data_IF_522298402220
#
_entry.id   IF_522298402220
#
_cell.length_a   1.000
_cell.length_b   1.000
_cell.length_c   1.000
_cell.angle_alpha   90.00
_cell.angle_beta   90.00
_cell.angle_gamma   90.00
#
_symmetry.space_group_name_H-M   'P 1'
#
loop_
_entity.id
_entity.type
_entity.pdbx_description
1 polymer ?
#
# COMPACT_ATOMS: atom_id res chain seq x y z
N UNK A 1 23.82 -18.01 10.56
CA UNK A 1 24.02 -17.75 9.19
C UNK A 1 24.71 -16.32 9.61
N UNK A 2 25.07 -16.31 7.99
CA UNK A 2 25.90 -15.13 7.79
C UNK A 2 24.97 -13.63 8.13
N UNK A 3 25.61 -12.82 8.88
CA UNK A 3 25.21 -11.65 8.91
C UNK A 3 25.46 -10.95 7.65
N UNK A 4 24.43 -10.20 7.33
CA UNK A 4 24.66 -9.77 5.68
C UNK A 4 25.08 -8.09 5.30
N UNK A 5 25.23 -7.34 6.57
CA UNK A 5 24.82 -6.24 7.03
C UNK A 5 24.01 -5.26 6.41
N UNK A 6 23.04 -6.07 6.77
CA UNK A 6 21.43 -5.41 6.09
C UNK A 6 20.51 -6.43 7.37
N UNK A 7 19.47 -5.39 7.87
CA UNK A 7 18.47 -6.06 8.45
C UNK A 7 17.30 -6.17 7.43
N UNK A 8 16.40 -6.88 6.90
CA UNK A 8 15.06 -6.63 5.69
C UNK A 8 13.92 -7.02 6.86
N UNK A 9 13.00 -5.83 6.65
CA UNK A 9 11.73 -6.42 7.44
C UNK A 9 10.67 -6.74 6.02
N UNK A 10 10.46 -7.75 5.97
CA UNK A 10 9.08 -7.94 5.42
C UNK A 10 8.00 -7.13 5.46
N UNK A 11 7.49 -5.95 4.82
CA UNK A 11 6.28 -5.34 4.70
C UNK A 11 5.44 -6.30 3.75
N UNK A 12 4.35 -7.42 4.15
CA UNK A 12 3.46 -8.00 3.27
C UNK A 12 2.49 -6.98 3.76
N UNK A 13 1.83 -6.21 2.86
CA UNK A 13 0.87 -5.92 2.68
C UNK A 13 -0.58 -6.37 2.87
N UNK A 14 -0.99 -6.40 4.85
CA UNK A 14 -2.13 -7.63 5.18
C UNK A 14 -3.72 -6.97 4.29
N UNK A 15 -3.72 -6.51 2.78
CA UNK A 15 -4.82 -6.13 2.32
C UNK A 15 -5.75 -7.56 2.02
N UNK A 16 -5.10 -9.01 2.08
CA UNK A 16 -5.83 -9.97 1.58
C UNK A 16 -5.87 -10.84 2.50
N UNK A 17 -5.76 -10.81 4.04
CA UNK A 17 -5.65 -12.12 4.70
C UNK A 17 -6.53 -12.04 5.77
N UNK A 18 -7.79 -11.07 5.62
CA UNK A 18 -8.44 -11.42 7.09
C UNK A 18 -9.75 -11.79 6.44
N UNK A 19 -10.04 -12.68 5.93
CA UNK A 19 -11.13 -13.47 6.24
C UNK A 19 -11.26 -14.38 7.20
N UNK A 20 -12.32 -13.80 8.33
CA UNK A 20 -12.74 -14.77 9.45
C UNK A 20 -13.82 -16.11 8.52
N UNK A 21 -13.32 -16.06 7.60
CA UNK A 21 -14.26 -17.78 7.07
C UNK A 21 -13.22 -18.64 6.60
N UNK A 22 -12.70 -19.85 7.26
CA UNK A 22 -12.40 -21.04 7.39
C UNK A 22 -13.15 -21.96 6.48
N UNK A 23 -13.96 -21.25 5.23
CA UNK A 23 -14.16 -21.70 4.09
C UNK A 23 -13.70 -21.72 2.27
N UNK A 24 -13.25 -20.28 2.67
CA UNK A 24 -12.83 -19.92 1.27
C UNK A 24 -11.10 -20.13 1.11
N UNK A 25 -10.82 -21.34 0.78
CA UNK A 25 -9.08 -21.57 -0.39
C UNK A 25 -9.28 -21.18 -1.36
N UNK A 26 -7.88 -19.43 -0.61
CA UNK A 26 -7.50 -18.73 -1.49
C UNK A 26 -6.20 -18.96 -1.99
N UNK A 27 -6.11 -19.55 -3.45
CA UNK A 27 -5.02 -20.53 -3.60
C UNK A 27 -3.68 -19.56 -3.83
N UNK A 28 -3.93 -18.48 -4.07
CA UNK A 28 -2.68 -17.35 -4.43
C UNK A 28 -2.98 -15.89 -4.22
N UNK A 29 -1.82 -15.44 -3.76
CA UNK A 29 -1.98 -13.65 -3.62
C UNK A 29 -3.18 -12.75 -4.61
N UNK A 30 -3.18 -13.12 -6.05
CA UNK A 30 -3.91 -12.48 -6.69
C UNK A 30 -4.72 -12.72 -6.92
N UNK A 31 -5.78 -14.15 -6.48
CA UNK A 31 -6.75 -14.83 -6.53
C UNK A 31 -7.76 -13.92 -4.96
N UNK A 32 -6.64 -14.11 -3.86
CA UNK A 32 -7.24 -13.07 -2.87
C UNK A 32 -7.43 -11.59 -2.90
N UNK A 33 -6.50 -10.82 -3.93
CA UNK A 33 -6.59 -9.52 -4.57
C UNK A 33 -8.11 -9.29 -5.14
N UNK A 34 -8.33 -9.64 -5.95
CA UNK A 34 -9.50 -10.22 -6.99
C UNK A 34 -10.41 -10.37 -6.54
N UNK A 35 -10.45 -11.52 -5.34
CA UNK A 35 -12.01 -11.35 -4.96
C UNK A 35 -12.14 -10.68 -3.44
N UNK A 36 -10.96 -9.51 -3.12
CA UNK A 36 -11.36 -8.84 -2.20
C UNK A 36 -12.28 -7.37 -3.12
N UNK A 37 -11.29 -7.29 -4.23
CA UNK A 37 -11.69 -6.03 -4.96
C UNK A 37 -13.63 -6.36 -5.11
N UNK A 38 -13.83 -7.58 -5.67
CA UNK A 38 -14.75 -8.12 -5.87
C UNK A 38 -15.86 -7.33 -4.53
N UNK A 39 -15.43 -8.18 -3.55
CA UNK A 39 -16.21 -7.73 -2.05
C UNK A 39 -16.41 -6.55 -1.87
N UNK A 40 -15.67 -5.70 -2.28
CA UNK A 40 -15.41 -4.28 -1.74
C UNK A 40 -15.93 -3.58 -3.19
N UNK A 41 -16.94 -4.06 -4.35
CA UNK A 41 -17.43 -3.90 -5.08
C UNK A 41 -16.63 -3.02 -6.27
N UNK A 42 -15.39 -3.26 -6.25
CA UNK A 42 -14.91 -2.42 -6.50
C UNK A 42 -14.66 -3.03 -8.09
N UNK A 43 -14.80 -4.01 -8.34
CA UNK A 43 -14.82 -4.72 -9.81
C UNK A 43 -16.05 -5.65 -9.60
N UNK A 44 -16.26 -5.79 -11.19
CA UNK A 44 -17.86 -6.72 -11.37
C UNK A 44 -18.84 -5.58 -11.77
N UNK A 45 -19.86 -6.84 -12.12
CA UNK A 45 -20.56 -5.74 -12.76
C UNK A 45 -21.73 -5.10 -12.15
N UNK A 46 -21.52 -4.05 -11.95
CA UNK A 46 -22.35 -2.35 -11.30
C UNK A 46 -22.05 -1.34 -12.03
N UNK A 47 -23.33 -0.22 -11.55
CA UNK A 47 -23.06 1.15 -12.37
C UNK A 47 -21.82 1.94 -11.75
N UNK A 48 -21.22 2.09 -13.13
CA UNK A 48 -19.69 2.70 -12.45
C UNK A 48 -19.57 4.20 -11.79
N UNK A 49 -21.01 4.49 -11.77
CA UNK A 49 -20.93 5.75 -10.60
C UNK A 49 -21.04 5.20 -9.40
N UNK A 50 -21.54 4.24 -8.62
CA UNK A 50 -21.23 3.60 -6.94
C UNK A 50 -20.07 2.59 -7.32
N UNK A 51 -19.29 2.58 -8.02
CA UNK A 51 -17.86 1.86 -7.88
C UNK A 51 -16.84 3.05 -7.67
N UNK A 52 -17.48 4.23 -8.14
CA UNK A 52 -16.61 5.55 -7.44
C UNK A 52 -17.28 5.97 -6.31
N UNK A 53 -18.45 6.25 -5.93
CA UNK A 53 -18.66 6.52 -4.78
C UNK A 53 -17.76 6.03 -3.76
N UNK A 54 -17.55 3.97 -3.92
CA UNK A 54 -16.87 3.69 -2.82
C UNK A 54 -15.52 3.32 -2.89
N UNK A 55 -14.55 4.05 -3.82
CA UNK A 55 -13.27 4.25 -4.01
C UNK A 55 -13.12 5.65 -3.14
N UNK A 56 -14.34 6.73 -3.22
CA UNK A 56 -14.48 7.80 -2.27
C UNK A 56 -14.82 7.75 -0.90
N UNK A 57 -14.72 6.55 -0.47
CA UNK A 57 -15.71 6.02 1.04
C UNK A 57 -14.10 5.86 1.74
N UNK A 58 -14.52 6.82 2.94
CA UNK A 58 -12.97 6.46 4.06
C UNK A 58 -12.71 4.96 4.32
N UNK A 59 -11.34 4.96 4.40
CA UNK A 59 -10.63 3.84 4.60
C UNK A 59 -11.81 3.02 6.14
N UNK A 60 -11.60 1.51 5.51
CA UNK A 60 -12.05 1.18 6.83
C UNK A 60 -11.15 0.67 8.27
N UNK A 61 -11.78 0.97 9.13
CA UNK A 61 -11.20 0.64 10.49
C UNK A 61 -9.62 0.10 10.03
N UNK A 62 -9.81 -1.67 9.77
CA UNK A 62 -9.30 -2.73 9.62
C UNK A 62 -7.75 -1.77 9.30
N UNK A 63 -7.97 -1.09 7.76
CA UNK A 63 -6.86 -0.71 7.53
C UNK A 63 -6.12 0.38 8.20
N UNK A 64 -6.99 1.64 8.86
CA UNK A 64 -6.55 2.40 9.54
C UNK A 64 -5.90 2.16 10.98
N UNK A 65 -6.10 1.08 11.49
CA UNK A 65 -5.86 -0.47 12.74
C UNK A 65 -4.26 -0.89 12.46
N UNK A 66 -4.25 -1.25 10.60
CA UNK A 66 -3.03 -1.65 10.45
C UNK A 66 -1.62 -0.63 10.15
N UNK A 67 -2.44 0.35 9.48
CA UNK A 67 -1.23 1.66 9.03
C UNK A 67 -0.95 2.16 10.55
N UNK A 68 -1.73 2.01 11.71
CA UNK A 68 -0.82 2.82 12.96
C UNK A 68 -0.24 1.26 13.28
N UNK A 69 -0.76 0.14 13.55
CA UNK A 69 0.85 -1.09 13.51
C UNK A 69 1.73 -0.55 13.01
N UNK A 70 2.00 -0.85 11.21
CA UNK A 70 3.16 -0.50 10.56
C UNK A 70 4.15 0.62 10.84
N UNK A 71 3.31 1.63 11.16
CA UNK A 71 3.84 3.04 11.45
C UNK A 71 4.81 2.87 12.85
N UNK A 72 4.50 2.29 14.02
CA UNK A 72 5.00 1.23 15.12
C UNK A 72 6.00 0.56 14.85
N UNK A 73 6.38 -0.30 14.37
CA UNK A 73 6.97 -1.29 13.34
C UNK A 73 7.84 -0.33 12.68
N UNK A 74 7.84 0.49 11.87
CA UNK A 74 8.72 1.42 11.29
C UNK A 74 9.72 2.41 12.09
N UNK A 75 8.77 3.09 13.36
CA UNK A 75 9.65 3.56 14.47
C UNK A 75 10.46 3.29 15.18
N UNK A 76 10.22 1.76 15.51
CA UNK A 76 11.04 0.68 16.01
C UNK A 76 12.44 0.17 14.99
N UNK A 77 11.90 -0.10 14.33
CA UNK A 77 13.01 -0.05 13.01
C UNK A 77 14.04 1.19 12.69
N UNK A 78 13.73 2.01 12.48
CA UNK A 78 14.42 3.71 12.92
C UNK A 78 15.44 3.98 13.89
N UNK A 79 14.66 3.54 14.95
CA UNK A 79 15.57 3.43 16.46
C UNK A 79 16.05 2.39 16.88
N UNK A 80 16.01 1.22 15.87
CA UNK A 80 17.67 -0.01 16.36
C UNK A 80 18.08 0.43 15.20
N UNK A 81 17.87 0.45 14.15
CA UNK A 81 18.81 0.60 12.60
C UNK A 81 19.54 1.73 12.87
N UNK A 82 18.93 2.71 13.22
CA UNK A 82 19.62 4.10 12.96
C UNK A 82 19.91 4.92 11.33
N UNK A 83 19.34 4.40 10.56
CA UNK A 83 19.58 4.49 8.92
C UNK A 83 20.18 5.85 9.14
N UNK A 84 21.49 5.77 8.06
CA UNK A 84 21.67 7.26 7.29
C UNK A 84 21.17 7.36 6.44
N UNK A 85 20.51 6.98 5.62
CA UNK A 85 19.56 7.18 4.60
C UNK A 85 18.27 6.37 4.31
N UNK A 86 16.77 6.99 3.72
CA UNK A 86 15.96 6.15 3.33
C UNK A 86 15.78 6.19 1.85
N UNK A 87 15.64 4.88 1.51
CA UNK A 87 15.00 4.74 0.10
C UNK A 87 13.47 4.07 0.65
N UNK A 88 12.64 4.79 -0.87
CA UNK A 88 11.22 4.52 -0.11
C UNK A 88 10.47 4.24 -1.49
N UNK A 89 9.66 3.30 -1.63
CA UNK A 89 8.79 3.07 -3.23
C UNK A 89 7.56 2.61 -2.28
N UNK A 90 7.27 4.05 -2.01
CA UNK A 90 5.47 3.72 -1.32
C UNK A 90 4.77 5.04 -2.05
N UNK A 91 3.09 4.78 -1.88
CA UNK A 91 2.43 6.37 -2.63
C UNK A 91 2.70 7.33 -1.69
N UNK A 92 2.87 7.19 -0.64
CA UNK A 92 2.58 8.19 0.76
C UNK A 92 4.14 8.25 1.29
N UNK A 93 4.51 10.11 1.25
CA UNK A 93 5.69 9.58 2.16
C UNK A 93 5.13 9.69 3.88
N UNK A 94 5.90 8.74 4.31
CA UNK A 94 5.22 9.16 6.15
C UNK A 94 6.14 10.31 6.43
N UNK A 95 5.59 10.77 7.60
CA UNK A 95 5.97 11.76 8.18
C UNK A 95 6.89 11.75 9.08
N UNK A 96 7.09 10.37 10.06
CA UNK A 96 8.17 9.80 10.62
C UNK A 96 9.61 9.75 10.20
N UNK A 97 9.48 9.68 8.45
CA UNK A 97 10.65 9.94 7.58
C UNK A 97 11.31 10.84 7.55
N UNK A 98 9.75 12.09 7.00
CA UNK A 98 10.30 13.15 7.07
C UNK A 98 10.71 14.08 8.23
N UNK A 99 10.63 13.80 9.30
CA UNK A 99 10.75 14.40 10.63
C UNK A 99 11.69 13.97 11.37
N UNK A 100 12.63 12.81 10.41
CA UNK A 100 13.95 11.73 11.21
C UNK A 100 14.95 12.89 10.61
N UNK A 101 15.24 14.06 9.73
CA UNK A 101 16.21 15.05 9.85
C UNK A 101 17.31 13.93 9.27
N UNK A 102 17.08 12.81 8.40
CA UNK A 102 17.81 11.97 7.64
C UNK A 102 17.76 12.81 5.90
N UNK A 103 18.70 12.25 5.06
CA UNK A 103 17.98 12.03 3.94
C UNK A 103 17.57 11.09 3.22
N UNK A 104 16.38 10.94 2.31
CA UNK A 104 15.61 10.47 1.60
C UNK A 104 15.32 10.44 0.26
N UNK A 105 15.28 8.95 -0.43
CA UNK A 105 14.79 8.78 -1.79
C UNK A 105 13.88 8.87 -2.26
N UNK A 106 12.59 9.23 -2.70
CA UNK A 106 11.67 8.90 -3.42
C UNK A 106 11.70 7.99 -4.64
N UNK A 107 11.17 6.54 -4.69
CA UNK A 107 11.54 5.83 -5.63
C UNK A 107 10.18 5.73 -5.98
N UNK A 108 9.34 5.82 -7.50
CA UNK A 108 8.33 5.76 -8.27
C UNK A 108 8.24 5.06 -9.15
N UNK A 109 7.87 3.80 -8.32
CA UNK A 109 8.22 2.42 -9.56
C UNK A 109 6.24 2.44 -10.01
N UNK A 110 5.50 3.04 -9.64
CA UNK A 110 4.65 3.02 -10.59
C UNK A 110 4.34 3.69 -11.33
N UNK A 111 3.48 3.50 -12.49
CA UNK A 111 3.39 4.32 -14.11
C UNK A 111 3.64 5.79 -13.63
N UNK A 112 4.25 6.75 -14.24
CA UNK A 112 4.03 8.13 -13.76
C UNK A 112 2.84 8.91 -14.32
N UNK A 113 2.27 8.42 -14.78
CA UNK A 113 0.90 9.08 -14.87
C UNK A 113 0.41 10.10 -14.46
N UNK A 114 0.49 9.79 -12.74
CA UNK A 114 -0.04 11.25 -11.53
C UNK A 114 1.15 12.37 -11.86
N UNK A 115 2.13 12.30 -11.89
CA UNK A 115 3.26 13.17 -12.26
C UNK A 115 3.38 13.90 -14.14
N UNK A 116 2.81 13.52 -15.09
CA UNK A 116 2.37 14.31 -16.40
C UNK A 116 1.54 15.13 -16.23
N UNK A 117 2.36 16.11 -16.34
CA UNK A 117 1.45 17.73 -16.29
C UNK A 117 0.63 17.64 -17.40
N UNK A 118 0.49 16.76 -18.79
CA UNK A 118 0.19 16.76 -19.69
C UNK A 118 -1.42 15.98 -19.47
N UNK A 119 -2.49 16.35 -18.59
CA UNK A 119 -3.44 15.86 -18.34
C UNK A 119 -4.29 15.34 -19.65
N UNK A 120 -4.51 16.52 -20.70
CA UNK A 120 -5.58 16.34 -21.08
C UNK A 120 -4.65 15.40 -22.66
N UNK A 121 -3.77 15.24 -22.25
CA UNK A 121 -3.56 13.48 -23.48
C UNK A 121 -3.11 12.45 -22.99
N UNK A 122 -3.61 11.98 -21.70
CA UNK A 122 -3.79 11.14 -20.79
C UNK A 122 -5.02 10.19 -21.46
N UNK A 123 -4.90 9.07 -21.62
CA UNK A 123 -6.03 7.94 -22.26
C UNK A 123 -6.91 8.16 -20.99
N UNK A 124 -8.03 7.92 -21.15
CA UNK A 124 -8.99 8.08 -20.08
C UNK A 124 -8.48 6.98 -19.33
N UNK A 125 -8.57 6.80 -18.02
CA UNK A 125 -7.87 6.16 -16.77
C UNK A 125 -8.63 4.41 -16.66
N UNK A 126 -9.46 4.61 -17.67
CA UNK A 126 -10.43 3.39 -17.94
C UNK A 126 -11.26 3.39 -19.27
N UNK A 127 -10.66 2.25 -19.76
CA UNK A 127 -11.37 2.07 -21.05
C UNK A 127 -11.95 0.50 -21.15
#
# INVERSE_FOLDING_TARGET
MKQLGFDEYHYEPYFFMKQNDQTKIVKNPGESAAQWLMEKNIIGKQETIKQLEQLTQKPDDDILQKRFEDLQSLKEVIESFQPDLFMIDHMALEPIIVNSGKPWIKIISVAPLIYLQDFDHLPPAWS
#
